data_IF_430139404542
#
_entry.id   IF_430139404542
#
_cell.length_a   1.000
_cell.length_b   1.000
_cell.length_c   1.000
_cell.angle_alpha   90.00
_cell.angle_beta   90.00
_cell.angle_gamma   90.00
#
_symmetry.space_group_name_H-M   'P 1'
#
loop_
_entity.id
_entity.type
_entity.pdbx_description
1 polymer ?
#
# COMPACT_ATOMS: atom_id res chain seq x y z
N UNK A 1 20.89 -12.17 15.48
CA UNK A 1 19.27 -11.63 15.28
C UNK A 1 19.36 -9.92 16.00
N UNK A 2 19.08 -9.25 15.41
CA UNK A 2 18.86 -8.00 15.85
C UNK A 2 17.51 -7.57 16.52
N UNK A 3 16.80 -7.65 17.84
CA UNK A 3 15.94 -7.60 18.20
C UNK A 3 15.20 -5.77 18.65
N UNK A 4 13.92 -6.06 18.03
CA UNK A 4 13.77 -4.32 18.32
C UNK A 4 13.24 -4.23 19.86
N UNK A 5 12.97 -3.22 20.89
CA UNK A 5 12.52 -3.40 21.93
C UNK A 5 11.27 -2.21 21.74
N UNK A 6 10.41 -2.76 21.92
CA UNK A 6 9.20 -2.35 21.98
C UNK A 6 8.61 -1.76 23.48
N UNK A 7 7.58 -0.97 23.43
CA UNK A 7 7.36 -0.22 25.12
C UNK A 7 6.72 -1.18 25.32
N UNK A 8 7.12 -1.69 26.68
CA UNK A 8 7.18 -2.67 27.56
C UNK A 8 8.05 -4.29 27.27
N UNK A 9 8.88 -4.19 26.85
CA UNK A 9 9.99 -5.24 26.97
C UNK A 9 9.58 -6.41 26.37
N UNK A 10 8.77 -6.59 25.22
CA UNK A 10 8.41 -7.48 24.21
C UNK A 10 9.49 -7.80 22.85
N UNK A 11 10.24 -8.06 22.63
CA UNK A 11 11.61 -8.29 22.13
C UNK A 11 11.02 -9.82 20.39
N UNK A 12 10.38 -8.99 19.55
CA UNK A 12 10.22 -9.74 18.15
C UNK A 12 11.09 -10.12 17.23
N UNK A 13 11.80 -11.07 17.79
CA UNK A 13 12.88 -11.50 16.67
C UNK A 13 12.77 -12.14 15.36
N UNK A 14 13.62 -11.23 14.37
CA UNK A 14 13.29 -12.06 13.08
C UNK A 14 13.01 -13.39 12.64
N UNK A 15 12.13 -13.50 12.43
CA UNK A 15 11.95 -14.71 11.39
C UNK A 15 12.71 -15.55 10.80
N UNK A 16 12.69 -16.55 10.16
CA UNK A 16 13.56 -17.29 8.82
C UNK A 16 12.20 -16.99 7.78
N UNK A 17 11.74 -16.37 7.48
CA UNK A 17 10.88 -15.99 6.06
C UNK A 17 10.86 -14.78 5.89
N UNK A 18 10.08 -14.03 4.85
CA UNK A 18 9.52 -13.15 4.55
C UNK A 18 8.66 -12.44 6.11
N UNK A 19 8.54 -11.57 6.11
CA UNK A 19 8.08 -10.59 7.27
C UNK A 19 7.50 -9.41 6.71
N UNK A 20 5.93 -9.21 6.97
CA UNK A 20 5.60 -7.91 6.62
C UNK A 20 6.07 -6.69 7.74
N UNK A 21 6.88 -6.25 6.94
CA UNK A 21 6.99 -4.84 7.76
C UNK A 21 6.27 -3.20 7.47
N UNK A 22 5.38 -3.16 6.66
CA UNK A 22 4.67 -2.41 6.41
C UNK A 22 2.90 -2.86 6.01
N UNK A 23 2.31 -1.80 6.54
CA UNK A 23 0.58 -1.75 6.15
C UNK A 23 0.27 -0.37 5.45
N UNK A 24 -0.61 -0.62 4.88
CA UNK A 24 -2.26 0.90 4.66
C UNK A 24 -2.67 1.02 5.74
N UNK A 25 -3.01 2.37 5.65
CA UNK A 25 -4.03 2.80 7.27
C UNK A 25 -4.84 3.66 5.89
N UNK A 26 -6.50 2.71 5.56
CA UNK A 26 -7.30 3.43 5.22
C UNK A 26 -8.35 3.55 6.18
N UNK A 27 -9.21 5.15 5.72
CA UNK A 27 -10.32 5.68 6.52
C UNK A 27 -10.99 6.35 5.42
N UNK A 28 -10.63 5.87 3.90
CA UNK A 28 -11.47 6.74 3.08
C UNK A 28 -12.18 5.95 1.56
N UNK A 29 -11.71 4.58 1.95
CA UNK A 29 -12.42 3.47 0.42
C UNK A 29 -13.54 3.39 0.80
N UNK A 30 -14.04 3.05 0.00
CA UNK A 30 -15.74 3.22 0.36
C UNK A 30 -15.94 1.42 0.11
N UNK A 31 -15.24 0.57 -0.73
CA UNK A 31 -15.79 -0.73 -0.79
C UNK A 31 -14.73 -1.82 0.65
N UNK A 32 -14.57 -0.93 2.32
CA UNK A 32 -14.25 -1.42 3.09
C UNK A 32 -15.05 -0.64 4.41
N UNK A 33 -15.27 -1.36 5.05
CA UNK A 33 -16.55 -0.89 6.81
C UNK A 33 -15.41 -0.38 7.07
N UNK A 34 -16.13 1.16 7.78
CA UNK A 34 -15.21 2.20 8.33
C UNK A 34 -15.58 1.80 10.01
N UNK A 35 -14.61 1.18 10.58
CA UNK A 35 -14.60 1.26 11.99
C UNK A 35 -14.76 1.97 13.27
N UNK A 36 -14.90 3.47 12.72
CA UNK A 36 -15.19 4.65 13.17
C UNK A 36 -14.34 4.50 14.66
N UNK A 37 -13.17 4.03 14.15
CA UNK A 37 -11.90 4.67 15.45
C UNK A 37 -11.74 5.99 15.97
N UNK A 38 -11.32 6.35 17.01
CA UNK A 38 -10.89 7.57 17.65
C UNK A 38 -9.64 7.32 18.08
N UNK A 39 -8.70 8.51 18.48
CA UNK A 39 -6.94 8.65 18.71
C UNK A 39 -6.70 7.16 19.64
N UNK A 40 -7.56 6.81 20.25
CA UNK A 40 -7.39 5.42 21.29
C UNK A 40 -7.12 4.26 21.07
N UNK A 41 -7.94 3.90 20.01
CA UNK A 41 -8.00 2.77 19.22
C UNK A 41 -7.09 3.00 18.23
N UNK A 42 -6.75 3.71 17.45
CA UNK A 42 -5.66 4.32 16.33
C UNK A 42 -4.25 3.94 16.98
N UNK A 43 -4.18 4.73 18.39
CA UNK A 43 -2.55 4.51 19.42
C UNK A 43 -3.02 2.61 19.90
N UNK A 44 -4.14 1.79 20.33
CA UNK A 44 -3.82 0.78 20.88
C UNK A 44 -3.19 -0.17 19.64
N UNK A 45 -3.55 0.36 18.61
CA UNK A 45 -3.67 -0.99 17.03
C UNK A 45 -2.24 -0.44 16.10
N UNK A 46 -1.61 0.73 16.29
CA UNK A 46 -0.10 0.84 16.44
C UNK A 46 0.52 0.41 16.94
N UNK A 47 0.27 -0.08 18.45
CA UNK A 47 0.79 -1.30 19.42
C UNK A 47 0.62 -2.52 18.95
N UNK A 48 -0.02 -2.94 17.98
CA UNK A 48 -0.26 -4.13 17.90
C UNK A 48 0.54 -4.04 16.31
N UNK A 49 0.45 -3.15 15.45
CA UNK A 49 1.44 -3.33 14.74
C UNK A 49 2.74 -3.18 14.80
N UNK A 50 3.36 -2.77 15.67
CA UNK A 50 4.46 -2.53 16.22
C UNK A 50 5.22 -4.56 16.77
N UNK A 51 4.06 -4.84 17.49
CA UNK A 51 4.55 -6.30 17.92
C UNK A 51 4.23 -7.07 16.82
N UNK A 52 4.17 -6.67 15.34
CA UNK A 52 4.17 -7.56 14.68
C UNK A 52 5.08 -7.32 13.79
N UNK A 53 6.03 -5.84 14.08
CA UNK A 53 7.22 -5.80 13.39
C UNK A 53 7.41 -5.02 12.23
N UNK A 54 6.01 -4.04 12.27
CA UNK A 54 5.25 -3.07 11.00
C UNK A 54 6.15 -2.13 11.56
N UNK A 55 7.34 -1.62 10.72
CA UNK A 55 8.35 -0.20 10.89
C UNK A 55 7.20 0.80 9.64
N UNK A 56 6.41 0.40 8.79
CA UNK A 56 6.12 1.12 7.74
C UNK A 56 4.54 1.73 7.50
N UNK A 57 4.07 2.63 7.91
CA UNK A 57 2.43 2.70 7.70
C UNK A 57 2.39 3.96 6.48
N UNK A 58 1.23 3.27 6.17
CA UNK A 58 1.12 3.92 3.94
C UNK A 58 -0.13 4.43 4.33
N UNK A 59 -0.57 5.72 4.44
CA UNK A 59 -2.05 6.58 4.08
C UNK A 59 -2.34 6.04 2.77
N UNK A 60 -3.39 5.21 2.62
CA UNK A 60 -3.67 5.00 1.59
C UNK A 60 -4.18 6.13 -0.02
N UNK A 61 -5.04 6.90 0.54
CA UNK A 61 -5.26 8.65 0.03
C UNK A 61 -5.26 9.85 0.85
N UNK A 62 -5.00 10.17 0.53
CA UNK A 62 -5.02 11.61 1.66
C UNK A 62 -6.54 12.04 1.36
N UNK A 63 -7.15 12.09 0.60
CA UNK A 63 -8.81 12.04 0.09
C UNK A 63 -9.32 11.52 -1.05
N UNK A 64 -10.25 10.80 -0.82
CA UNK A 64 -10.95 10.14 -2.23
C UNK A 64 -12.30 11.38 -3.11
N UNK A 65 -12.37 11.82 -4.21
CA UNK A 65 -13.98 12.31 -4.64
C UNK A 65 -13.63 13.29 -3.77
N UNK A 66 -14.66 13.38 -2.66
CA UNK A 66 -14.90 14.69 -2.20
C UNK A 66 -14.84 14.46 -0.74
N UNK A 67 -14.04 13.31 -0.11
CA UNK A 67 -14.09 13.09 1.07
C UNK A 67 -12.08 13.35 1.43
N UNK A 68 -12.08 13.66 2.59
CA UNK A 68 -10.81 14.10 2.75
C UNK A 68 -9.90 13.67 4.13
N UNK A 69 -8.72 12.98 4.43
CA UNK A 69 -8.58 12.92 5.87
C UNK A 69 -8.02 13.97 7.21
N UNK A 70 -7.82 15.36 6.25
CA UNK A 70 -6.87 16.23 7.19
C UNK A 70 -7.83 17.26 6.26
N UNK A 71 -7.91 18.56 7.03
CA UNK A 71 -8.73 20.09 6.35
C UNK A 71 -7.46 20.37 4.93
N UNK A 72 -7.68 20.36 3.80
CA UNK A 72 -6.64 20.62 2.75
C UNK A 72 -7.69 21.93 2.25
N UNK A 73 -6.95 23.22 2.12
CA UNK A 73 -7.46 24.49 1.84
C UNK A 73 -7.54 23.68 0.11
N UNK A 74 -6.93 23.45 -0.55
CA UNK A 74 -6.69 22.92 -2.18
C UNK A 74 -7.80 21.78 -2.54
N UNK A 75 -8.16 21.07 -1.18
CA UNK A 75 -9.54 20.17 -1.76
C UNK A 75 -10.62 20.58 -1.52
N UNK A 76 -10.52 21.34 -0.79
CA UNK A 76 -11.79 22.00 -0.51
C UNK A 76 -11.99 23.12 -1.20
N UNK A 77 -11.21 23.61 -1.71
CA UNK A 77 -11.60 24.37 -2.95
C UNK A 77 -11.60 24.52 -4.29
N UNK A 78 -10.84 23.47 -4.61
CA UNK A 78 -11.13 23.32 -6.23
C UNK A 78 -11.64 21.91 -6.13
N UNK A 79 -12.24 20.55 -5.05
CA UNK A 79 -13.01 19.78 -5.56
C UNK A 79 -13.97 19.70 -4.89
N UNK A 80 -14.26 20.79 -3.53
CA UNK A 80 -15.91 20.87 -2.80
C UNK A 80 -15.60 19.53 -1.95
N UNK A 81 -14.27 19.04 -1.35
CA UNK A 81 -14.25 18.20 -0.33
C UNK A 81 -14.95 18.71 0.87
N UNK A 82 -15.53 17.12 1.80
CA UNK A 82 -16.21 17.89 2.95
C UNK A 82 -15.23 17.92 3.90
N UNK A 83 -15.37 18.94 5.04
CA UNK A 83 -14.52 19.38 6.38
C UNK A 83 -14.37 17.69 7.34
N UNK A 84 -13.52 17.10 7.07
CA UNK A 84 -13.13 16.13 7.94
C UNK A 84 -13.33 16.54 9.67
N UNK A 85 -13.68 15.77 10.52
CA UNK A 85 -14.03 16.00 11.70
C UNK A 85 -13.08 15.90 12.83
N UNK A 86 -11.62 15.43 12.23
CA UNK A 86 -9.93 15.07 12.82
C UNK A 86 -9.08 15.30 11.93
N UNK A 87 -8.03 15.63 11.92
CA UNK A 87 -7.06 15.87 11.33
C UNK A 87 -6.14 14.11 11.77
N UNK A 88 -6.49 13.16 11.05
CA UNK A 88 -6.04 12.21 10.51
C UNK A 88 -4.25 12.14 10.42
N UNK A 89 -4.56 12.89 9.60
CA UNK A 89 -2.72 12.67 8.76
C UNK A 89 -1.94 13.54 10.18
N UNK A 90 -2.44 14.25 10.85
CA UNK A 90 -1.39 14.95 11.71
C UNK A 90 -1.67 13.87 12.99
N UNK A 91 -2.78 12.99 13.26
CA UNK A 91 -2.51 12.09 14.30
C UNK A 91 -1.87 10.68 13.77
N UNK A 92 -2.04 10.51 12.69
CA UNK A 92 -1.21 9.34 12.31
C UNK A 92 0.57 9.70 12.31
N UNK A 93 0.59 10.89 11.92
CA UNK A 93 2.18 11.14 12.18
C UNK A 93 2.30 11.18 13.83
N UNK A 94 1.62 11.46 14.44
CA UNK A 94 1.96 11.82 15.84
C UNK A 94 1.92 10.13 16.32
N UNK A 95 1.41 9.09 15.94
CA UNK A 95 1.53 7.98 16.51
C UNK A 95 2.83 7.33 15.61
N UNK A 96 2.64 7.75 14.28
CA UNK A 96 3.96 6.71 13.74
C UNK A 96 5.65 7.49 14.68
N UNK A 97 5.53 8.40 15.23
CA UNK A 97 6.73 8.77 16.26
C UNK A 97 7.08 8.50 17.13
N UNK A 98 5.52 8.17 18.22
CA UNK A 98 5.35 7.61 19.14
C UNK A 98 6.00 6.29 18.93
N UNK A 99 5.15 5.66 17.84
CA UNK A 99 6.02 4.17 18.02
C UNK A 99 6.87 3.35 16.63
N UNK A 100 7.54 4.71 16.54
CA UNK A 100 8.90 4.08 15.94
C UNK A 100 8.94 3.94 14.42
N UNK A 101 7.85 4.86 13.74
CA UNK A 101 6.98 4.02 12.37
C UNK A 101 7.85 5.10 11.08
N UNK A 102 7.84 5.06 10.22
CA UNK A 102 7.99 5.76 9.08
C UNK A 102 6.43 5.65 8.08
N UNK A 103 5.83 7.32 8.42
CA UNK A 103 4.56 7.50 7.53
C UNK A 103 4.64 7.90 6.29
N UNK A 104 4.44 7.39 5.03
CA UNK A 104 4.01 7.71 4.00
C UNK A 104 2.92 8.10 3.92
N UNK A 105 3.32 9.54 2.61
CA UNK A 105 1.72 9.94 2.37
C UNK A 105 1.30 9.52 1.29
N UNK A 106 -0.10 9.31 1.21
CA UNK A 106 -0.76 9.06 -0.11
C UNK A 106 -1.44 9.69 -0.52
N UNK A 107 -1.45 10.77 -1.65
CA UNK A 107 -1.98 11.29 -2.97
C UNK A 107 -3.26 10.88 -2.67
N UNK A 108 -4.04 12.43 -3.38
CA UNK A 108 -5.43 12.51 -3.80
C UNK A 108 -5.66 11.86 -4.94
N UNK A 109 -6.36 10.90 -5.22
CA UNK A 109 -7.31 10.75 -6.35
C UNK A 109 -8.95 10.92 -6.07
N UNK A 110 -9.18 11.57 -7.23
CA UNK A 110 -9.89 12.46 -7.47
C UNK A 110 -11.41 10.98 -8.05
N UNK A 111 -11.02 10.03 -8.86
CA UNK A 111 -11.63 8.98 -9.15
C UNK A 111 -12.58 9.23 -10.30
N UNK A 112 -11.98 10.59 -10.75
CA UNK A 112 -12.40 11.40 -12.22
C UNK A 112 -11.43 11.32 -13.46
N UNK A 113 -10.61 12.38 -12.91
CA UNK A 113 -9.72 13.40 -13.95
C UNK A 113 -8.60 12.39 -14.58
N UNK A 114 -7.85 11.06 -14.04
CA UNK A 114 -6.65 10.20 -14.96
C UNK A 114 -7.76 9.34 -15.40
N UNK A 115 -8.87 8.82 -15.19
CA UNK A 115 -9.01 7.77 -15.40
C UNK A 115 -10.54 7.92 -16.84
N UNK A 116 -10.24 9.31 -16.89
CA UNK A 116 -11.15 9.94 -18.01
C UNK A 116 -10.38 10.56 -19.37
N UNK A 117 -9.08 10.63 -18.78
CA UNK A 117 -7.90 11.39 -19.84
C UNK A 117 -7.64 12.34 -19.21
N UNK A 118 -7.83 13.13 -18.42
CA UNK A 118 -7.77 13.92 -18.04
C UNK A 118 -6.23 14.10 -17.40
N UNK A 119 -5.44 13.42 -16.82
CA UNK A 119 -4.40 13.27 -16.47
C UNK A 119 -3.56 13.82 -15.52
N UNK A 120 -3.81 15.22 -16.32
CA UNK A 120 -2.68 16.52 -16.04
C UNK A 120 -3.78 17.41 -15.00
N UNK A 121 -4.64 17.53 -15.37
CA UNK A 121 -5.70 17.92 -14.42
C UNK A 121 -5.31 17.34 -12.53
N UNK A 122 -5.06 15.87 -12.62
CA UNK A 122 -5.11 15.26 -11.74
C UNK A 122 -4.08 15.28 -11.18
N UNK A 123 -2.95 15.53 -11.81
CA UNK A 123 -1.33 15.96 -11.84
C UNK A 123 -1.09 17.04 -10.94
N UNK A 124 -1.74 17.91 -11.51
CA UNK A 124 -1.64 19.68 -11.21
C UNK A 124 -2.09 19.55 -10.35
N UNK A 125 -3.36 19.23 -9.39
CA UNK A 125 -4.40 19.52 -8.54
C UNK A 125 -3.15 18.79 -7.24
N UNK A 126 -2.76 17.27 -7.66
CA UNK A 126 -1.68 16.81 -6.58
C UNK A 126 -0.40 17.86 -6.59
N UNK A 127 -0.09 18.10 -7.38
CA UNK A 127 1.17 19.08 -7.20
C UNK A 127 1.09 19.79 -6.36
N UNK A 128 -0.11 20.65 -6.10
CA UNK A 128 -0.73 21.91 -5.12
C UNK A 128 -0.70 21.13 -3.89
N UNK A 129 -1.28 19.80 -3.75
CA UNK A 129 -1.64 19.87 -2.56
C UNK A 129 -0.50 18.67 -1.88
N UNK A 130 0.88 18.30 -2.75
CA UNK A 130 2.02 17.91 -2.24
C UNK A 130 2.52 19.10 -1.52
N UNK A 131 3.02 20.64 -2.12
CA UNK A 131 3.25 21.59 -1.82
C UNK A 131 2.69 22.04 -0.31
N UNK A 132 1.05 21.84 -0.06
CA UNK A 132 0.58 22.36 0.99
C UNK A 132 0.78 21.58 2.21
N UNK A 133 0.69 19.92 1.49
CA UNK A 133 1.21 19.02 2.61
C UNK A 133 2.49 18.91 3.23
N UNK A 134 3.51 19.47 2.43
CA UNK A 134 5.01 19.20 3.03
C UNK A 134 5.21 20.62 3.80
N UNK A 135 4.18 21.99 3.40
CA UNK A 135 4.82 22.64 4.05
C UNK A 135 4.27 22.61 5.59
N UNK A 136 2.83 21.60 5.51
CA UNK A 136 2.34 21.67 7.02
C UNK A 136 2.52 20.45 7.89
N UNK A 137 3.41 19.33 7.15
CA UNK A 137 3.47 18.48 7.86
C UNK A 137 5.06 17.54 7.22
N UNK A 138 5.49 18.47 6.92
CA UNK A 138 6.88 18.25 6.12
C UNK A 138 8.10 18.35 7.89
N UNK A 139 7.72 18.80 8.59
CA UNK A 139 8.66 19.12 9.97
C UNK A 139 8.47 17.91 10.70
N UNK A 140 7.58 17.11 10.53
CA UNK A 140 7.55 15.75 11.35
C UNK A 140 8.09 14.58 11.00
N UNK A 141 8.86 14.12 12.21
CA UNK A 141 10.50 12.84 11.80
C UNK A 141 9.62 11.58 11.30
N UNK A 142 8.74 11.51 11.15
CA UNK A 142 7.95 10.52 10.94
C UNK A 142 7.79 10.30 9.57
N UNK A 143 7.85 11.67 8.99
CA UNK A 143 7.17 11.81 7.49
C UNK A 143 8.43 11.49 6.52
N UNK A 144 8.50 9.86 6.15
CA UNK A 144 9.48 9.18 5.70
C UNK A 144 9.40 8.90 4.25
N UNK A 145 8.02 9.14 3.37
CA UNK A 145 7.90 9.25 1.82
C UNK A 145 6.88 9.53 1.31
N UNK A 146 6.89 9.06 0.23
CA UNK A 146 5.05 9.68 -0.52
C UNK A 146 4.61 8.09 -1.17
N UNK A 147 3.15 8.17 -1.19
CA UNK A 147 2.98 7.08 -1.83
C UNK A 147 1.99 7.75 -3.38
N UNK A 148 2.21 7.53 -4.33
CA UNK A 148 1.03 7.80 -5.28
C UNK A 148 0.19 7.08 -5.21
N UNK A 149 -1.38 7.30 -5.45
CA UNK A 149 -2.52 6.80 -4.95
C UNK A 149 -3.25 5.96 -6.20
N UNK A 150 -2.80 6.15 -7.33
CA UNK A 150 -3.42 5.96 -8.96
C UNK A 150 -3.07 4.66 -9.02
N UNK A 151 -3.68 3.61 -8.66
CA UNK A 151 -3.16 2.04 -9.07
C UNK A 151 -3.76 1.78 -10.81
N UNK A 152 -2.74 1.03 -11.45
CA UNK A 152 -2.63 0.26 -12.41
C UNK A 152 -2.51 -1.00 -12.35
N UNK A 153 -2.79 -1.49 -13.54
CA UNK A 153 -2.00 -3.37 -13.84
C UNK A 153 -1.58 -2.83 -15.29
N UNK A 154 -1.47 -1.84 -16.11
CA UNK A 154 -1.37 -1.63 -17.45
C UNK A 154 -0.46 -0.51 -17.78
N UNK A 155 0.07 -0.53 -18.69
CA UNK A 155 0.37 0.80 -19.61
C UNK A 155 -0.81 1.52 -20.25
N UNK A 156 -1.78 2.07 -19.56
CA UNK A 156 -2.77 2.79 -20.25
C UNK A 156 -2.69 4.37 -19.78
N UNK A 157 -3.68 5.32 -20.17
CA UNK A 157 -3.95 6.46 -19.55
C UNK A 157 -2.99 7.42 -19.19
N UNK A 158 -1.72 7.36 -19.76
CA UNK A 158 -0.42 8.24 -19.65
C UNK A 158 0.34 7.95 -18.07
N UNK A 159 -0.57 6.88 -17.75
CA UNK A 159 0.45 6.26 -16.55
C UNK A 159 1.44 6.34 -16.28
N UNK A 160 2.80 6.66 -17.29
CA UNK A 160 3.80 6.44 -16.58
C UNK A 160 4.32 8.17 -16.95
N UNK A 161 3.28 9.17 -17.72
CA UNK A 161 3.62 10.16 -17.39
C UNK A 161 3.58 10.76 -16.01
N UNK A 162 2.25 10.23 -15.72
CA UNK A 162 1.32 10.30 -14.47
C UNK A 162 2.58 10.39 -13.08
N UNK A 163 3.01 9.09 -13.32
CA UNK A 163 3.42 8.67 -12.04
C UNK A 163 5.49 9.31 -12.04
N UNK A 164 5.70 9.69 -12.70
CA UNK A 164 7.14 10.55 -13.26
C UNK A 164 7.21 11.85 -12.99
N UNK A 165 5.73 12.39 -13.41
CA UNK A 165 5.51 14.06 -13.02
C UNK A 165 5.32 14.00 -11.55
N UNK A 166 4.53 13.58 -11.18
CA UNK A 166 3.67 13.00 -9.16
C UNK A 166 5.30 12.83 -8.04
N UNK A 167 6.24 11.72 -9.06
CA UNK A 167 7.51 11.37 -8.49
C UNK A 167 8.37 12.99 -8.26
N UNK A 168 8.79 12.94 -9.00
CA UNK A 168 9.65 14.27 -9.12
C UNK A 168 8.82 15.39 -8.30
N UNK A 169 7.77 15.46 -8.17
CA UNK A 169 7.35 16.56 -7.81
C UNK A 169 7.20 16.47 -6.34
N UNK A 170 7.32 15.64 -5.85
CA UNK A 170 7.45 14.71 -4.39
C UNK A 170 8.89 14.83 -3.49
N UNK A 171 9.41 14.38 -4.20
CA UNK A 171 11.22 14.37 -4.48
C UNK A 171 11.67 15.85 -4.29
N UNK A 172 10.84 16.67 -5.49
CA UNK A 172 12.17 18.10 -5.36
C UNK A 172 11.53 19.12 -3.91
N UNK A 173 10.25 19.11 -3.82
CA UNK A 173 9.58 19.50 -2.32
C UNK A 173 10.23 19.32 -1.48
N UNK A 174 10.45 17.63 -1.14
CA UNK A 174 11.17 17.40 0.25
C UNK A 174 12.66 16.58 -0.09
N UNK A 175 13.42 17.18 -0.75
CA UNK A 175 14.60 17.18 -0.58
C UNK A 175 15.02 15.66 -0.58
N UNK A 176 13.96 14.72 -1.60
CA UNK A 176 14.59 13.85 -2.42
C UNK A 176 13.77 12.29 -1.67
N UNK A 177 13.32 12.56 -0.68
CA UNK A 177 12.33 11.62 0.32
C UNK A 177 11.33 10.71 -1.17
N UNK A 178 11.51 9.03 -0.26
CA UNK A 178 11.70 8.18 -1.34
C UNK A 178 9.82 8.11 -1.88
N UNK A 179 9.51 7.73 -2.86
CA UNK A 179 8.54 7.48 -3.80
C UNK A 179 7.99 6.13 -3.59
N UNK A 180 6.50 5.62 -3.67
CA UNK A 180 6.07 4.54 -3.64
C UNK A 180 4.96 4.14 -4.82
N UNK A 181 4.74 3.23 -5.18
CA UNK A 181 3.69 2.74 -6.17
C UNK A 181 3.33 1.21 -5.60
N UNK A 182 2.00 1.14 -5.47
CA UNK A 182 1.39 -0.33 -5.16
C UNK A 182 0.77 -0.69 -6.56
N UNK A 183 0.97 -1.11 -7.55
CA UNK A 183 -0.01 -1.60 -8.68
C UNK A 183 -0.55 -3.12 -8.21
N UNK A 184 -1.22 -2.96 -9.18
CA UNK A 184 -1.62 -4.38 -9.06
C UNK A 184 -1.62 -5.71 -10.64
N UNK A 185 -1.19 -6.87 -10.23
CA UNK A 185 -1.24 -7.93 -10.59
C UNK A 185 -2.58 -8.43 -11.52
N UNK A 186 -2.96 -8.20 -12.80
CA UNK A 186 -3.33 -8.67 -13.74
C UNK A 186 -3.26 -10.13 -14.19
N UNK A 187 -3.73 -10.39 -13.55
CA UNK A 187 -3.81 -12.52 -13.79
C UNK A 187 -5.24 -12.99 -14.54
N UNK A 188 -5.47 -14.29 -14.15
CA UNK A 188 -6.22 -15.06 -15.06
C UNK A 188 -7.77 -14.85 -14.16
N UNK A 189 -7.40 -14.29 -12.49
CA UNK A 189 -8.60 -14.18 -12.01
C UNK A 189 -9.53 -13.33 -12.69
N UNK A 190 -11.24 -13.88 -12.58
CA UNK A 190 -12.06 -12.73 -13.33
C UNK A 190 -12.38 -11.97 -13.02
N UNK A 191 -11.33 -10.93 -11.96
CA UNK A 191 -11.95 -9.57 -10.94
C UNK A 191 -11.63 -8.14 -11.89
N UNK A 192 -11.02 -8.28 -12.44
CA UNK A 192 -10.02 -7.19 -12.92
C UNK A 192 -11.03 -6.41 -14.57
N UNK A 193 -11.36 -5.02 -13.87
CA UNK A 193 -12.08 -4.51 -14.83
C UNK A 193 -11.80 -4.68 -16.92
N UNK A 194 -10.00 -5.78 -16.92
CA UNK A 194 -9.87 -6.18 -17.98
C UNK A 194 -10.20 -7.38 -18.41
N UNK A 195 -10.75 -8.20 -17.62
CA UNK A 195 -11.00 -9.57 -17.59
C UNK A 195 -12.40 -9.71 -17.87
N UNK A 196 -12.90 -10.20 -19.13
CA UNK A 196 -14.50 -11.09 -19.06
C UNK A 196 -14.85 -11.92 -18.00
N UNK A 197 -15.71 -11.74 -17.75
CA UNK A 197 -16.48 -12.22 -16.68
C UNK A 197 -16.77 -13.95 -16.80
N UNK A 198 -17.25 -13.65 -18.01
CA UNK A 198 -18.24 -14.89 -18.45
C UNK A 198 -17.05 -15.91 -18.97
N UNK A 199 -16.31 -15.81 -19.87
CA UNK A 199 -15.05 -15.96 -20.52
C UNK A 199 -14.01 -16.51 -19.96
N UNK A 200 -13.52 -15.99 -18.80
CA UNK A 200 -12.21 -15.70 -18.49
C UNK A 200 -11.20 -15.13 -19.41
N UNK A 201 -11.79 -13.94 -20.41
CA UNK A 201 -10.44 -13.45 -21.08
C UNK A 201 -10.50 -11.94 -20.77
N UNK A 202 -9.30 -11.72 -21.57
CA UNK A 202 -8.91 -10.37 -20.93
C UNK A 202 -7.63 -10.11 -19.61
N UNK A 203 -7.61 -11.05 -19.29
CA UNK A 203 -6.46 -11.66 -18.05
C UNK A 203 -5.04 -11.38 -18.90
N UNK A 204 -4.34 -10.40 -18.09
CA UNK A 204 -2.86 -10.31 -18.91
C UNK A 204 -2.00 -11.56 -18.58
N UNK A 205 -1.53 -11.80 -19.86
CA UNK A 205 -0.32 -13.02 -19.78
C UNK A 205 1.02 -12.55 -19.47
N UNK A 206 1.52 -13.23 -18.50
CA UNK A 206 3.00 -13.33 -18.22
C UNK A 206 4.20 -12.59 -19.22
N UNK A 207 3.63 -12.45 -20.32
CA UNK A 207 4.81 -11.89 -21.32
C UNK A 207 4.23 -10.26 -21.60
N UNK A 208 2.84 -10.34 -21.43
CA UNK A 208 2.45 -8.75 -21.96
C UNK A 208 2.85 -8.15 -20.90
N UNK A 209 2.40 -8.76 -19.47
CA UNK A 209 2.31 -8.02 -18.21
C UNK A 209 4.31 -7.74 -18.61
N UNK A 210 5.07 -8.31 -18.71
CA UNK A 210 7.15 -7.94 -18.80
C UNK A 210 6.81 -6.50 -19.26
N UNK A 211 6.32 -7.04 -20.65
CA UNK A 211 6.23 -5.82 -22.02
C UNK A 211 6.13 -4.64 -21.66
N UNK A 212 4.66 -4.17 -21.13
CA UNK A 212 4.19 -3.50 -20.42
C UNK A 212 4.80 -2.85 -18.84
N UNK A 213 5.42 -3.52 -18.22
CA UNK A 213 6.00 -2.66 -17.32
C UNK A 213 7.55 -3.14 -17.55
N UNK A 214 8.07 -3.20 -17.72
CA UNK A 214 9.30 -3.00 -18.55
C UNK A 214 9.12 -1.20 -19.20
N UNK A 215 8.47 -1.37 -20.31
CA UNK A 215 8.17 0.29 -20.58
C UNK A 215 7.86 1.34 -19.45
N UNK A 216 7.29 0.95 -18.50
CA UNK A 216 6.45 1.70 -17.57
C UNK A 216 7.75 1.88 -16.43
N UNK A 217 8.49 0.95 -15.88
CA UNK A 217 9.29 1.03 -15.06
C UNK A 217 11.17 2.01 -15.69
N UNK A 218 10.98 1.87 -17.17
CA UNK A 218 12.04 2.58 -17.65
C UNK A 218 11.66 4.34 -17.81
N UNK A 219 10.55 4.17 -17.97
CA UNK A 219 9.71 5.81 -17.92
C UNK A 219 9.43 6.45 -16.72
N UNK A 220 9.48 5.98 -15.31
CA UNK A 220 10.19 6.29 -13.98
C UNK A 220 10.54 6.21 -12.98
N UNK A 221 12.28 5.77 -13.94
CA UNK A 221 13.23 5.76 -13.10
C UNK A 221 13.90 7.13 -12.84
N UNK A 222 14.48 7.11 -11.22
CA UNK A 222 14.60 8.31 -10.85
C UNK A 222 13.60 9.15 -9.97
N UNK A 223 11.86 8.71 -10.43
CA UNK A 223 11.06 9.63 -9.85
C UNK A 223 9.65 8.99 -9.37
N UNK A 224 10.45 6.98 -9.04
CA UNK A 224 9.57 6.15 -8.53
C UNK A 224 10.77 5.39 -7.60
N UNK A 225 10.93 5.05 -6.75
CA UNK A 225 12.01 4.31 -5.95
C UNK A 225 11.58 2.54 -5.52
N UNK A 226 10.00 2.60 -5.34
CA UNK A 226 9.66 1.40 -5.00
C UNK A 226 8.21 0.73 -5.78
N UNK A 227 8.30 -0.31 -5.75
CA UNK A 227 7.05 -0.93 -6.61
C UNK A 227 7.05 -1.99 -5.60
N UNK A 228 5.46 -1.92 -5.06
CA UNK A 228 5.05 -3.30 -4.20
C UNK A 228 3.60 -3.74 -4.88
N UNK A 229 3.88 -4.99 -5.52
CA UNK A 229 2.73 -5.57 -6.71
C UNK A 229 1.20 -5.97 -5.78
N UNK A 230 0.28 -5.60 -5.71
CA UNK A 230 -1.23 -6.07 -5.43
C UNK A 230 -1.01 -7.82 -5.77
N UNK A 231 -1.17 -8.74 -4.74
CA UNK A 231 -1.43 -10.10 -5.20
C UNK A 231 -2.69 -10.53 -5.64
N UNK A 232 -3.69 -9.88 -5.06
CA UNK A 232 -5.01 -9.93 -5.25
C UNK A 232 -6.17 -10.87 -6.40
N UNK A 233 -5.52 -10.44 -7.65
CA UNK A 233 -5.89 -10.71 -8.75
C UNK A 233 -5.43 -11.73 -9.98
N UNK A 234 -4.17 -12.13 -8.78
CA UNK A 234 -3.53 -13.11 -10.10
C UNK A 234 -4.58 -14.70 -9.12
N UNK A 235 -3.86 -15.77 -9.76
CA UNK A 235 -4.30 -16.95 -9.23
C UNK A 235 -3.03 -17.44 -8.93
N UNK A 236 -2.99 -18.63 -7.50
CA UNK A 236 -1.75 -18.70 -6.91
C UNK A 236 -0.64 -19.46 -7.65
N UNK A 237 -1.13 -20.67 -8.76
CA UNK A 237 -0.20 -21.08 -9.52
C UNK A 237 0.38 -20.29 -10.66
N UNK A 238 -0.27 -18.96 -11.16
CA UNK A 238 0.48 -18.27 -12.04
C UNK A 238 1.70 -17.05 -11.37
N UNK A 239 1.13 -16.81 -9.86
CA UNK A 239 1.81 -15.54 -8.92
C UNK A 239 3.39 -15.64 -8.42
N UNK A 240 4.07 -16.92 -8.61
CA UNK A 240 5.24 -17.16 -8.61
C UNK A 240 6.30 -16.66 -10.06
N UNK A 241 5.50 -17.04 -11.20
CA UNK A 241 5.96 -15.85 -12.42
C UNK A 241 6.02 -14.57 -12.35
N UNK A 242 4.73 -14.03 -11.95
CA UNK A 242 4.45 -12.51 -12.01
C UNK A 242 5.47 -11.83 -10.50
N UNK A 243 5.59 -12.44 -9.90
CA UNK A 243 6.56 -12.13 -8.78
C UNK A 243 8.09 -12.20 -9.24
N UNK A 244 8.54 -12.91 -9.82
CA UNK A 244 10.23 -13.14 -10.83
C UNK A 244 10.23 -12.28 -11.69
N UNK A 245 9.53 -12.07 -12.62
CA UNK A 245 9.21 -10.82 -13.53
C UNK A 245 9.20 -9.47 -12.84
N UNK A 246 8.47 -9.08 -12.06
CA UNK A 246 8.74 -7.56 -11.17
C UNK A 246 9.82 -7.55 -10.69
N UNK A 247 10.31 -8.45 -10.27
CA UNK A 247 12.03 -8.23 -9.23
C UNK A 247 13.23 -8.26 -10.24
N UNK A 248 12.92 -8.57 -11.73
CA UNK A 248 13.67 -9.26 -12.43
C UNK A 248 13.81 -7.55 -13.09
N UNK A 249 12.32 -6.74 -13.18
CA UNK A 249 12.59 -5.90 -13.75
C UNK A 249 12.43 -4.40 -13.25
N UNK A 250 12.11 -4.72 -11.96
CA UNK A 250 12.76 -3.48 -10.95
C UNK A 250 14.04 -3.67 -10.68
N UNK A 251 14.78 -4.47 -10.33
CA UNK A 251 16.33 -4.73 -10.40
C UNK A 251 17.10 -3.94 -11.60
N UNK A 252 16.76 -4.24 -13.48
CA UNK A 252 16.77 -3.90 -13.98
C UNK A 252 16.95 -2.81 -14.44
N UNK A 253 15.80 -1.32 -13.61
CA UNK A 253 15.88 -0.25 -13.76
C UNK A 253 16.09 0.29 -12.30
N UNK A 254 16.44 -0.18 -11.04
CA UNK A 254 16.65 0.32 -10.09
C UNK A 254 15.98 0.79 -9.25
N UNK A 255 14.81 -0.01 -9.13
CA UNK A 255 13.65 0.22 -8.46
C UNK A 255 13.43 -0.77 -7.34
N UNK A 256 13.50 -0.32 -5.88
CA UNK A 256 13.09 -1.60 -5.37
C UNK A 256 12.24 -2.59 -5.40
N UNK A 257 11.64 -3.95 -5.23
CA UNK A 257 10.42 -4.73 -5.78
C UNK A 257 10.11 -5.30 -4.09
N UNK A 258 9.10 -4.17 -3.88
CA UNK A 258 8.27 -4.96 -2.54
C UNK A 258 7.39 -5.80 -3.18
N UNK A 259 6.79 -6.68 -2.41
CA UNK A 259 5.43 -6.69 -2.02
C UNK A 259 4.41 -6.63 -1.71
N UNK A 260 3.06 -6.91 -1.84
CA UNK A 260 1.74 -6.39 -0.66
C UNK A 260 0.42 -7.48 -1.25
N UNK A 261 1.03 -8.37 -0.16
CA UNK A 261 0.06 -9.32 -0.19
C UNK A 261 -0.59 -9.08 0.56
N UNK A 262 -2.13 -9.11 0.31
CA UNK A 262 -3.40 -8.76 0.41
C UNK A 262 -3.79 -9.49 1.67
N UNK A 263 -4.23 -9.13 2.85
CA UNK A 263 -4.50 -9.83 3.94
C UNK A 263 -5.88 -10.02 3.99
N UNK A 264 -6.94 -9.39 3.15
CA UNK A 264 -8.25 -10.27 2.67
C UNK A 264 -8.55 -11.65 1.18
N UNK A 265 -9.54 -11.76 1.46
CA UNK A 265 -9.75 -13.21 0.90
C UNK A 265 -10.59 -12.25 -0.56
N UNK A 266 -10.44 -12.64 -1.93
CA UNK A 266 -11.47 -12.38 -2.89
C UNK A 266 -11.57 -13.40 -3.55
N UNK A 267 -11.37 -14.75 -3.10
CA UNK A 267 -12.31 -16.13 -3.34
C UNK A 267 -12.92 -16.88 -2.79
N UNK A 268 -13.84 -15.93 -2.06
CA UNK A 268 -15.15 -15.88 -0.77
C UNK A 268 -16.31 -15.40 -1.68
N UNK A 269 -17.74 -15.96 -1.19
CA UNK A 269 -18.69 -15.80 -1.72
C UNK A 269 -18.99 -14.52 -1.02
N UNK A 270 -18.69 -13.71 0.62
CA UNK A 270 -18.24 -12.24 0.96
C UNK A 270 -17.11 -11.74 0.29
N UNK A 271 -17.32 -10.90 -0.68
CA UNK A 271 -15.89 -10.12 -0.47
C UNK A 271 -15.20 -9.51 0.81
N UNK A 272 -13.64 -8.93 0.72
CA UNK A 272 -13.08 -8.42 1.69
C UNK A 272 -13.14 -9.06 3.42
N UNK A 273 -13.24 -10.21 3.42
CA UNK A 273 -13.19 -11.33 4.61
C UNK A 273 -11.49 -11.08 4.52
N UNK A 274 -10.91 -11.30 6.14
CA UNK A 274 -9.47 -11.56 6.71
C UNK A 274 -8.88 -12.78 6.04
N UNK A 275 -7.94 -13.17 5.08
CA UNK A 275 -7.71 -14.40 4.68
C UNK A 275 -7.33 -15.52 5.33
N UNK A 276 -7.00 -16.57 5.05
CA UNK A 276 -6.72 -17.94 5.98
C UNK A 276 -5.41 -17.70 5.59
N UNK A 277 -4.84 -17.94 7.04
CA UNK A 277 -3.35 -17.79 7.38
C UNK A 277 -2.56 -18.93 6.20
N UNK A 278 -2.58 -19.77 6.10
CA UNK A 278 -2.20 -21.23 4.70
C UNK A 278 -1.94 -20.20 3.67
N UNK A 279 -2.85 -19.33 3.27
CA UNK A 279 -3.09 -18.63 1.55
C UNK A 279 -2.22 -17.53 1.74
N UNK A 280 -2.12 -16.82 3.23
CA UNK A 280 -0.79 -15.42 3.49
C UNK A 280 0.14 -16.21 3.50
N UNK A 281 0.44 -17.17 4.31
CA UNK A 281 2.08 -17.87 4.35
C UNK A 281 2.34 -18.31 3.09
N UNK A 282 1.67 -18.76 1.71
CA UNK A 282 1.81 -19.51 0.61
C UNK A 282 2.70 -17.91 -0.37
N UNK A 283 1.54 -16.91 0.08
CA UNK A 283 2.09 -15.71 -0.77
C UNK A 283 3.52 -15.40 -0.14
N UNK A 284 3.44 -15.17 0.26
CA UNK A 284 4.76 -14.62 1.78
C UNK A 284 6.07 -15.80 1.12
N UNK A 285 6.08 -17.04 0.93
CA UNK A 285 6.94 -17.58 0.84
C UNK A 285 7.01 -17.96 -1.00
N UNK A 286 6.55 -17.48 -1.85
CA UNK A 286 6.78 -17.22 -3.24
C UNK A 286 7.21 -15.76 -3.82
N UNK A 287 6.96 -15.36 -2.27
CA UNK A 287 7.67 -13.63 -2.65
C UNK A 287 9.30 -13.59 -2.44
N UNK A 288 9.33 -14.71 -0.95
CA UNK A 288 11.12 -14.97 -0.72
C UNK A 288 11.64 -15.86 -2.08
N UNK A 289 11.35 -16.52 -2.43
CA UNK A 289 11.53 -17.63 -3.55
C UNK A 289 11.80 -16.58 -4.90
N UNK A 290 11.11 -15.63 -4.96
CA UNK A 290 11.29 -14.62 -6.17
C UNK A 290 12.27 -13.79 -5.55
N UNK A 291 13.24 -13.11 -4.61
CA UNK A 291 13.88 -12.95 -4.08
C UNK A 291 13.70 -11.49 -3.88
N UNK A 292 12.13 -11.04 -3.41
CA UNK A 292 11.76 -10.36 -2.58
C UNK A 292 11.86 -10.41 -1.43
N UNK A 293 12.38 -9.57 -0.77
CA UNK A 293 13.02 -9.23 1.33
C UNK A 293 12.17 -8.42 1.58
N UNK A 294 11.11 -7.81 1.13
CA UNK A 294 9.84 -6.86 2.02
C UNK A 294 8.01 -6.96 1.64
N UNK A 295 8.08 -6.63 2.42
CA UNK A 295 6.37 -6.91 2.24
C UNK A 295 5.80 -6.20 3.13
N UNK A 296 5.20 -5.41 2.40
CA UNK A 296 3.90 -4.48 2.52
C UNK A 296 2.42 -5.04 2.57
N UNK A 297 1.27 -4.62 3.55
CA UNK A 297 -0.11 -5.47 3.01
C UNK A 297 -0.75 -4.45 3.14
N UNK A 298 -2.08 -4.64 2.39
CA UNK A 298 -3.32 -3.91 2.52
C UNK A 298 -4.54 -4.77 3.09
N UNK A 299 -4.69 -5.02 4.15
CA UNK A 299 -3.82 -4.16 5.36
C UNK A 299 -4.31 -4.55 6.99
N UNK A 300 -3.59 -4.36 7.75
CA UNK A 300 -3.39 -4.26 9.00
C UNK A 300 -4.95 -4.45 9.63
N UNK A 301 -5.73 -3.28 10.02
CA UNK A 301 -6.63 -2.51 10.84
C UNK A 301 -8.03 -3.32 10.46
N UNK A 302 -7.84 -3.49 9.34
CA UNK A 302 -9.83 -4.40 9.23
C UNK A 302 -9.18 -6.16 9.39
N UNK A 303 -8.36 -6.17 8.60
CA UNK A 303 -7.91 -7.28 8.08
C UNK A 303 -7.08 -8.47 8.66
N UNK A 304 -6.61 -7.73 10.16
CA UNK A 304 -5.36 -8.87 10.54
C UNK A 304 -4.86 -8.14 12.18
N UNK A 305 -5.76 -7.03 12.52
CA UNK A 305 -5.68 -6.40 13.91
C UNK A 305 -6.87 -7.22 14.58
N UNK A 306 -6.30 -7.56 16.12
CA UNK A 306 -7.30 -7.91 17.28
C UNK A 306 -8.21 -7.06 17.82
N UNK A 307 -8.39 -5.68 17.09
CA UNK A 307 -9.10 -4.53 17.43
C UNK A 307 -10.32 -4.62 16.15
N UNK A 308 -10.45 -5.70 14.94
CA UNK A 308 -11.18 -5.62 14.29
C UNK A 308 -12.27 -5.96 14.25
N UNK A 309 -13.75 -5.04 12.92
CA UNK A 309 -14.99 -5.96 13.80
C UNK A 309 -15.09 -7.57 13.05
N UNK A 310 -13.98 -7.59 11.98
CA UNK A 310 -13.94 -9.05 11.87
C UNK A 310 -13.16 -10.21 12.86
N UNK A 311 -13.96 -10.80 13.66
CA UNK A 311 -13.16 -12.16 14.78
C UNK A 311 -12.26 -12.31 14.18
N UNK A 312 -12.11 -12.68 12.93
CA UNK A 312 -10.99 -13.58 11.70
C UNK A 312 -9.75 -12.83 12.09
N UNK A 313 -9.60 -11.68 12.09
CA UNK A 313 -8.50 -10.78 11.65
C UNK A 313 -7.48 -11.06 13.25
N UNK A 314 -8.12 -11.00 14.54
CA UNK A 314 -7.33 -11.76 15.37
C UNK A 314 -6.80 -12.74 15.52
N UNK A 315 -7.57 -14.06 14.92
CA UNK A 315 -7.06 -15.24 15.06
C UNK A 315 -5.50 -15.30 13.70
N UNK A 316 -5.88 -14.20 13.00
CA UNK A 316 -4.85 -14.07 11.90
C UNK A 316 -3.77 -13.41 12.53
N UNK A 317 -3.78 -12.94 13.44
CA UNK A 317 -2.81 -12.28 14.17
C UNK A 317 -2.39 -12.84 14.84
N UNK A 318 -2.38 -13.78 15.54
CA UNK A 318 -2.00 -14.89 15.97
C UNK A 318 -1.25 -15.79 15.54
N UNK A 319 -1.98 -15.86 14.45
CA UNK A 319 -1.05 -17.40 13.32
C UNK A 319 0.34 -16.03 13.01
N UNK A 320 -0.17 -15.24 12.57
CA UNK A 320 1.04 -14.66 12.44
C UNK A 320 2.00 -13.82 13.31
N UNK A 321 1.97 -14.02 14.20
CA UNK A 321 3.29 -13.67 15.53
C UNK A 321 3.78 -14.86 15.68
N UNK A 322 2.48 -16.09 15.91
CA UNK A 322 3.64 -17.77 15.96
C UNK A 322 4.39 -17.85 14.89
N UNK A 323 4.19 -17.73 13.33
CA UNK A 323 5.16 -17.77 12.46
C UNK A 323 6.36 -16.64 12.67
N UNK A 324 6.22 -15.27 13.17
CA UNK A 324 7.58 -14.70 13.67
C UNK A 324 7.98 -15.56 14.49
N UNK A 325 7.71 -16.39 15.18
CA UNK A 325 8.22 -16.72 16.71
C UNK A 325 9.08 -18.10 16.29
N UNK A 326 8.14 -18.73 15.50
CA UNK A 326 8.81 -20.16 14.88
C UNK A 326 10.84 -20.19 14.66
N UNK A 327 10.96 -19.06 14.34
CA UNK A 327 12.75 -19.07 14.05
C UNK A 327 13.85 -19.54 15.49
N UNK A 328 12.96 -20.05 16.32
CA UNK A 328 13.66 -20.16 17.80
C UNK A 328 13.86 -21.88 18.34
N UNK A 329 13.73 -22.97 17.06
CA UNK A 329 13.85 -24.20 17.08
C UNK A 329 14.98 -24.82 16.17
#
# INVERSE_FOLDING_TARGET
>A
AEAFPGPGGLIVPKGNGLQISGTFLDEISHDIPHQNWGEKEWDADFGHMHRAGIEHVILIRCGYRRWQTFSSQVLTSEERCYEPPADLVGMFLRLSEKWGMKFWFGLYDSGKYWASGDYLHEVELNCRLIDEVWARYGHHAAFGGWYISQECSRNTGKIIDLYARLGRHCKAVSGGLPTLISPYIDGSKNISQYTDRTTRTGGVTAESHEAEWDAIFRGIQGAVDIVAFQDGHVEYDELPEFLRINKRLADRYGLECWTNPETFDRDMPIKFLPIKWEKLRLKLRMAEEAGIDQAITFEFSHFMSPQSAYLQAGHLYDRYLEYLNTSKK
#
